data_IF_272889820312
#
_entry.id   IF_272889820312
#
_cell.length_a   1.000
_cell.length_b   1.000
_cell.length_c   1.000
_cell.angle_alpha   90.00
_cell.angle_beta   90.00
_cell.angle_gamma   90.00
#
_symmetry.space_group_name_H-M   'P 1'
#
loop_
_entity.id
_entity.type
_entity.pdbx_description
1 polymer ?
#
# COMPACT_ATOMS: atom_id res chain seq x y z
N UNK A 1 -24.25 -5.26 -19.69
CA UNK A 1 -22.51 -5.51 -19.16
C UNK A 1 -22.15 -3.96 -18.64
N UNK A 2 -22.05 -3.89 -17.53
CA UNK A 2 -21.55 -2.62 -17.14
C UNK A 2 -19.43 -2.92 -16.94
N UNK A 3 -18.84 -2.19 -17.76
CA UNK A 3 -17.73 -2.80 -18.61
C UNK A 3 -16.51 -2.07 -17.82
N UNK A 4 -16.92 -1.19 -16.61
CA UNK A 4 -16.39 -0.40 -15.75
C UNK A 4 -16.77 -0.82 -14.72
N UNK A 5 -15.70 -1.04 -13.81
CA UNK A 5 -15.86 -1.21 -12.09
C UNK A 5 -16.60 -0.28 -11.35
N UNK A 6 -17.54 -0.15 -10.44
CA UNK A 6 -18.36 1.13 -10.03
C UNK A 6 -17.19 1.39 -8.99
N UNK A 7 -17.56 3.15 -8.75
CA UNK A 7 -16.37 3.55 -7.79
C UNK A 7 -16.96 3.55 -6.13
N UNK A 8 -16.10 3.28 -5.09
CA UNK A 8 -17.14 2.88 -3.95
C UNK A 8 -17.25 4.29 -3.46
N UNK A 9 -16.69 5.15 -3.43
CA UNK A 9 -16.99 6.63 -3.15
C UNK A 9 -18.05 7.30 -4.28
N UNK A 10 -18.77 6.68 -5.02
CA UNK A 10 -19.49 7.45 -6.01
C UNK A 10 -19.28 7.99 -6.98
N UNK A 11 -17.78 8.17 -7.21
CA UNK A 11 -16.94 9.26 -8.51
C UNK A 11 -15.53 8.57 -8.47
N UNK A 12 -15.19 8.11 -9.52
CA UNK A 12 -13.26 8.12 -9.91
C UNK A 12 -12.97 9.25 -9.03
N UNK A 13 -13.22 10.35 -8.80
CA UNK A 13 -12.22 11.58 -8.18
C UNK A 13 -12.49 11.16 -6.99
N UNK A 14 -13.65 11.51 -6.15
CA UNK A 14 -13.58 10.59 -5.00
C UNK A 14 -12.74 9.70 -4.44
N UNK A 15 -12.67 8.43 -5.26
CA UNK A 15 -12.05 7.35 -5.39
C UNK A 15 -10.64 7.54 -4.89
N UNK A 16 -10.19 8.80 -6.23
CA UNK A 16 -8.85 8.76 -5.92
C UNK A 16 -8.43 9.65 -5.08
N UNK A 17 -9.28 10.93 -4.44
CA UNK A 17 -8.86 11.75 -3.69
C UNK A 17 -9.04 11.18 -1.96
N UNK A 18 -9.56 10.13 -1.95
CA UNK A 18 -9.86 9.24 -0.39
C UNK A 18 -8.31 8.43 -0.72
N UNK A 19 -8.12 7.56 -2.13
CA UNK A 19 -7.12 6.82 -2.07
C UNK A 19 -5.65 7.68 -1.63
N UNK A 20 -5.43 8.46 -2.04
CA UNK A 20 -4.79 9.71 -2.05
C UNK A 20 -4.47 10.24 -0.43
N UNK A 21 -5.79 10.25 0.09
CA UNK A 21 -5.90 10.97 1.53
C UNK A 21 -5.73 9.45 2.50
N UNK A 22 -5.98 8.61 2.05
CA UNK A 22 -5.74 6.99 3.32
C UNK A 22 -4.28 7.07 3.24
N UNK A 23 -3.48 6.58 1.58
CA UNK A 23 -1.76 7.06 1.58
C UNK A 23 -1.11 7.64 2.24
N UNK A 24 -1.33 8.74 2.53
CA UNK A 24 -0.27 10.10 3.14
C UNK A 24 -0.99 9.51 4.84
N UNK A 25 -1.93 8.91 5.56
CA UNK A 25 -2.08 8.56 6.32
C UNK A 25 -1.49 7.90 7.36
N UNK A 26 -1.48 6.46 5.89
CA UNK A 26 -0.59 5.51 6.19
C UNK A 26 0.73 5.57 6.28
N UNK A 27 1.12 5.99 5.29
CA UNK A 27 2.61 6.51 5.27
C UNK A 27 3.20 7.43 6.14
N UNK A 28 2.67 9.06 6.24
CA UNK A 28 3.21 10.27 6.92
C UNK A 28 2.66 9.85 7.73
N UNK A 29 1.41 9.69 8.01
CA UNK A 29 1.05 9.95 9.31
C UNK A 29 1.46 8.98 10.46
N UNK A 30 2.04 8.42 10.85
CA UNK A 30 3.22 7.53 11.89
C UNK A 30 4.61 8.50 11.64
N UNK A 31 4.81 9.21 10.91
CA UNK A 31 6.16 10.23 11.34
C UNK A 31 5.75 11.18 11.57
N UNK A 32 4.46 11.88 11.71
CA UNK A 32 3.66 13.18 12.65
C UNK A 32 3.89 12.65 14.16
N UNK A 33 3.32 11.40 14.49
CA UNK A 33 3.05 10.93 15.77
C UNK A 33 4.47 10.42 16.33
N UNK A 34 5.55 10.46 15.41
CA UNK A 34 6.99 10.04 16.76
C UNK A 34 6.95 11.02 17.53
N UNK A 35 7.23 10.11 18.96
CA UNK A 35 7.37 10.60 20.13
C UNK A 35 8.55 9.71 20.53
N UNK A 36 9.92 9.82 20.01
CA UNK A 36 10.84 9.11 20.80
C UNK A 36 11.06 7.43 20.80
N UNK A 37 10.25 7.06 19.83
CA UNK A 37 9.90 5.74 19.24
C UNK A 37 11.33 5.86 18.36
N UNK A 38 11.74 3.62 18.49
CA UNK A 38 13.30 3.55 17.68
C UNK A 38 12.28 3.08 16.52
N UNK A 39 13.06 3.76 15.41
CA UNK A 39 12.72 3.48 14.32
C UNK A 39 12.09 2.28 13.52
N UNK A 40 12.93 1.12 14.17
CA UNK A 40 12.43 -0.40 13.93
C UNK A 40 10.88 -0.45 13.83
N UNK A 41 10.61 -0.05 15.18
CA UNK A 41 9.39 -0.28 16.29
C UNK A 41 8.16 0.53 15.27
N UNK A 42 8.59 1.72 14.86
CA UNK A 42 7.72 3.06 14.41
C UNK A 42 7.39 2.01 13.01
N UNK A 43 8.33 1.43 12.20
CA UNK A 43 8.27 1.07 10.70
C UNK A 43 7.30 0.20 10.30
N UNK A 44 7.49 -1.12 11.66
CA UNK A 44 6.75 -1.80 11.95
C UNK A 44 5.13 -2.15 12.00
N UNK A 45 5.22 -1.32 13.44
CA UNK A 45 3.68 -1.01 13.52
C UNK A 45 3.16 0.01 12.11
N UNK A 46 3.68 0.98 11.19
CA UNK A 46 3.25 1.45 10.15
C UNK A 46 2.94 0.24 9.41
N UNK A 47 3.74 -0.18 8.97
CA UNK A 47 3.70 -1.93 8.04
C UNK A 47 2.20 -2.72 8.64
N UNK A 48 2.21 -2.73 10.13
CA UNK A 48 0.71 -3.34 10.36
C UNK A 48 -0.19 -2.97 10.22
N UNK A 49 -0.05 -1.67 10.28
CA UNK A 49 -1.21 -0.80 10.45
C UNK A 49 -1.87 -0.75 8.84
N UNK A 50 -0.96 -0.63 8.10
CA UNK A 50 -1.07 -0.49 6.15
C UNK A 50 -1.55 -1.96 5.93
N UNK A 51 -1.06 -2.64 6.58
CA UNK A 51 -1.94 -4.15 6.14
C UNK A 51 -3.50 -4.27 6.58
N UNK A 52 -3.56 -4.18 8.15
CA UNK A 52 -4.46 -4.09 8.59
C UNK A 52 -5.80 -3.11 7.91
N UNK A 53 -5.32 -1.94 7.50
CA UNK A 53 -5.97 -1.14 6.99
C UNK A 53 -6.76 -1.42 5.10
N UNK A 54 -5.36 -1.77 4.26
CA UNK A 54 -5.35 -2.32 3.39
C UNK A 54 -6.44 -3.29 3.19
N UNK A 55 -6.50 -4.76 4.02
CA UNK A 55 -7.34 -5.61 4.17
C UNK A 55 -9.00 -5.23 4.25
N UNK A 56 -8.86 -4.02 5.65
CA UNK A 56 -9.96 -3.92 5.56
C UNK A 56 -11.17 -3.01 4.32
N UNK A 57 -10.29 -1.87 4.06
CA UNK A 57 -10.49 -1.13 2.81
C UNK A 57 -10.82 -1.90 1.79
N UNK A 58 -10.61 -3.04 1.48
CA UNK A 58 -10.71 -4.70 0.54
C UNK A 58 -12.02 -4.95 1.06
N UNK A 59 -11.99 -5.54 1.99
CA UNK A 59 -12.77 -6.81 2.86
C UNK A 59 -13.97 -6.08 2.40
N UNK A 60 -14.37 -5.20 3.39
CA UNK A 60 -15.71 -4.38 4.24
C UNK A 60 -16.55 -3.95 2.68
N UNK A 61 -15.91 -3.62 1.81
CA UNK A 61 -16.88 -2.74 0.37
C UNK A 61 -17.78 -4.45 0.22
N UNK A 62 -16.77 -5.03 -0.36
CA UNK A 62 -16.91 -6.44 -0.95
C UNK A 62 -18.30 -7.48 -0.02
N UNK A 63 -17.60 -7.39 0.88
CA UNK A 63 -18.89 -8.04 2.15
C UNK A 63 -20.02 -7.37 1.99
N UNK A 64 -20.29 -5.96 2.09
CA UNK A 64 -21.27 -5.25 2.06
C UNK A 64 -22.08 -5.25 0.67
N UNK A 65 -21.52 -5.23 0.03
CA UNK A 65 -21.97 -5.61 -1.58
C UNK A 65 -22.13 -6.85 -1.91
N UNK A 66 -22.33 -7.82 -0.99
CA UNK A 66 -22.39 -9.46 -1.82
C UNK A 66 -21.79 -10.04 -2.32
N UNK A 67 -21.14 -9.66 -3.14
CA UNK A 67 -19.83 -9.47 -4.01
C UNK A 67 -18.52 -10.53 -3.38
N UNK A 68 -18.75 -10.65 -2.15
CA UNK A 68 -17.48 -11.64 -1.78
C UNK A 68 -18.07 -13.27 -1.87
N UNK A 69 -19.46 -13.25 -2.01
CA UNK A 69 -19.87 -14.48 -1.46
C UNK A 69 -19.35 -15.29 -2.99
N UNK A 70 -19.40 -14.25 -4.34
CA UNK A 70 -18.51 -15.26 -5.39
C UNK A 70 -17.31 -15.84 -5.24
N UNK A 71 -16.70 -15.60 -4.07
CA UNK A 71 -15.23 -15.97 -4.04
C UNK A 71 -15.32 -16.98 -2.92
N UNK A 72 -16.54 -16.83 -2.29
CA UNK A 72 -16.72 -17.63 -0.70
C UNK A 72 -17.93 -18.84 -1.25
N UNK A 73 -16.81 -20.06 -1.08
CA UNK A 73 -17.58 -21.40 -0.06
C UNK A 73 -17.55 -22.41 -0.58
N UNK A 74 -17.21 -22.72 -1.86
CA UNK A 74 -17.12 -24.76 -2.15
C UNK A 74 -15.54 -25.05 -3.04
N UNK A 75 -14.48 -25.33 -2.37
CA UNK A 75 -13.66 -25.53 -3.50
C UNK A 75 -12.03 -25.60 -3.08
N UNK A 76 -11.28 -25.92 -3.86
CA UNK A 76 -9.97 -25.52 -3.29
C UNK A 76 -9.06 -23.94 -3.88
N UNK A 77 -10.24 -23.11 -4.65
CA UNK A 77 -9.77 -22.16 -4.79
C UNK A 77 -9.34 -21.17 -3.44
N UNK A 78 -10.29 -21.93 -2.71
CA UNK A 78 -10.44 -20.74 -1.05
C UNK A 78 -9.20 -20.82 -0.69
N UNK A 79 -8.47 -21.63 -0.94
CA UNK A 79 -7.24 -21.92 0.39
C UNK A 79 -5.97 -20.64 -1.15
N UNK A 80 -6.15 -20.81 -1.94
CA UNK A 80 -5.31 -20.01 -3.17
C UNK A 80 -5.77 -18.52 -3.35
N UNK A 81 -7.57 -18.11 -2.36
CA UNK A 81 -7.77 -16.40 -2.32
C UNK A 81 -7.38 -16.34 -1.30
N UNK A 82 -7.28 -16.55 -0.11
CA UNK A 82 -6.84 -16.50 0.96
C UNK A 82 -5.22 -16.35 1.39
N UNK A 83 -4.56 -17.20 0.67
CA UNK A 83 -2.89 -16.94 0.49
C UNK A 83 -2.63 -15.77 -0.50
N UNK A 84 -3.18 -15.82 -1.66
CA UNK A 84 -3.05 -14.61 -2.40
C UNK A 84 -2.90 -13.21 -1.44
N UNK A 85 -4.43 -13.04 -0.96
CA UNK A 85 -4.90 -11.89 -0.13
C UNK A 85 -3.72 -11.79 1.02
N UNK A 86 -3.50 -12.87 1.70
CA UNK A 86 -2.24 -12.34 2.65
C UNK A 86 -1.07 -12.18 1.92
N UNK A 87 -0.19 -12.55 1.39
CA UNK A 87 0.58 -12.02 0.19
C UNK A 87 0.47 -10.75 0.00
N UNK A 88 -0.83 -10.14 -0.85
CA UNK A 88 -1.16 -9.09 -0.80
C UNK A 88 -1.17 -8.20 0.63
N UNK A 89 -0.99 -8.37 0.89
CA UNK A 89 -1.49 -7.71 2.89
C UNK A 89 -0.14 -7.28 2.73
N UNK A 90 0.85 -8.54 3.19
CA UNK A 90 2.15 -8.37 3.38
C UNK A 90 3.07 -7.72 2.50
N UNK A 91 2.61 -7.81 1.01
CA UNK A 91 2.94 -6.36 0.31
C UNK A 91 3.28 -5.44 0.50
N UNK A 92 1.48 -4.67 1.12
CA UNK A 92 1.23 -3.65 1.70
C UNK A 92 2.16 -3.02 2.92
N UNK A 93 2.41 -4.59 3.51
CA UNK A 93 3.02 -4.07 5.14
C UNK A 93 4.48 -3.46 4.85
N UNK A 94 5.09 -3.96 3.75
CA UNK A 94 6.06 -3.52 3.00
C UNK A 94 6.81 -2.92 2.40
N UNK A 95 5.60 -2.13 1.43
CA UNK A 95 5.58 -0.77 0.70
C UNK A 95 5.80 0.09 2.00
N UNK A 96 5.05 -0.06 2.84
CA UNK A 96 5.08 1.13 3.69
C UNK A 96 6.40 0.90 4.71
N UNK A 97 6.47 0.39 5.68
CA UNK A 97 7.33 0.02 6.72
C UNK A 97 8.95 -0.07 6.24
N UNK A 98 9.33 0.06 4.58
CA UNK A 98 10.52 -0.12 4.46
C UNK A 98 10.95 1.01 4.03
N UNK A 99 10.19 2.33 3.37
CA UNK A 99 10.29 3.79 3.14
C UNK A 99 9.99 4.19 4.50
N UNK A 100 9.58 3.74 5.39
CA UNK A 100 9.10 4.44 6.76
C UNK A 100 10.46 4.09 7.82
N UNK A 101 11.00 3.28 7.65
CA UNK A 101 12.22 3.10 8.08
C UNK A 101 13.29 4.01 7.67
N UNK A 102 13.09 3.59 5.95
CA UNK A 102 14.10 4.36 5.01
C UNK A 102 14.32 6.22 5.88
N UNK A 103 13.03 6.72 5.84
CA UNK A 103 13.59 8.12 6.37
C UNK A 103 13.53 8.25 7.62
N UNK A 104 13.24 7.48 8.58
CA UNK A 104 13.06 7.62 9.87
C UNK A 104 14.96 7.52 10.35
N UNK A 105 15.37 6.11 9.54
CA UNK A 105 16.87 5.83 9.90
C UNK A 105 17.75 6.84 9.22
N UNK A 106 17.86 7.23 8.19
CA UNK A 106 18.92 7.45 6.91
C UNK A 106 17.99 9.03 6.46
N UNK A 107 17.26 9.46 6.31
CA UNK A 107 16.31 10.58 6.16
C UNK A 107 15.73 10.51 4.57
N UNK A 108 15.51 9.07 3.80
CA UNK A 108 15.26 9.14 2.60
C UNK A 108 14.12 9.27 2.19
N UNK A 109 13.76 10.59 1.33
CA UNK A 109 12.49 11.33 0.91
C UNK A 109 11.70 10.38 -0.31
N UNK A 110 12.73 9.98 -1.11
CA UNK A 110 12.39 9.77 -2.63
C UNK A 110 11.75 8.16 -2.34
N UNK A 111 11.93 7.25 -1.76
CA UNK A 111 11.38 5.82 -1.03
C UNK A 111 9.68 6.24 -0.77
N UNK A 112 9.65 7.61 0.35
CA UNK A 112 8.97 7.73 1.16
C UNK A 112 7.64 8.13 0.17
N UNK A 113 8.00 9.00 -0.90
CA UNK A 113 6.63 9.52 -2.08
C UNK A 113 6.78 8.46 -2.89
N UNK A 114 7.78 7.37 -3.36
CA UNK A 114 7.51 6.23 -3.84
C UNK A 114 6.15 4.92 -3.43
N UNK A 115 6.05 5.46 -2.15
CA UNK A 115 5.34 4.47 -1.66
C UNK A 115 4.15 4.69 -1.14
N UNK A 116 3.67 6.72 -0.98
CA UNK A 116 2.42 7.08 -1.45
C UNK A 116 1.73 7.29 -2.37
N UNK A 117 2.86 6.86 -3.76
CA UNK A 117 2.51 6.62 -5.14
C UNK A 117 1.88 5.40 -4.70
N UNK A 118 2.57 3.94 -4.78
CA UNK A 118 2.38 2.93 -4.80
C UNK A 118 0.79 2.74 -3.66
N UNK A 119 0.98 3.16 -2.72
CA UNK A 119 0.03 2.78 -1.73
C UNK A 119 -1.46 3.29 -2.23
N UNK A 120 -1.53 5.00 -2.76
CA UNK A 120 -2.61 5.38 -2.84
C UNK A 120 -3.39 4.75 -4.62
N UNK A 121 -2.13 4.13 -5.93
CA UNK A 121 -2.48 3.50 -6.47
C UNK A 121 -3.71 1.73 -6.17
N UNK A 122 -2.81 1.26 -5.47
CA UNK A 122 -3.18 -0.03 -4.68
C UNK A 122 -4.44 0.16 -3.98
N UNK A 123 -4.87 1.02 -2.82
CA UNK A 123 -6.01 2.14 -2.66
C UNK A 123 -7.33 2.28 -3.77
N UNK A 124 -7.06 3.16 -4.77
CA UNK A 124 -7.45 3.12 -5.49
C UNK A 124 -7.95 2.17 -6.16
N UNK A 125 -7.65 1.20 -6.86
CA UNK A 125 -7.65 -0.28 -7.32
C UNK A 125 -8.87 -1.09 -6.18
N UNK A 126 -8.26 -1.06 -4.90
CA UNK A 126 -9.87 -1.51 -3.97
C UNK A 126 -10.80 -0.51 -3.90
N UNK A 127 -10.87 0.57 -4.20
CA UNK A 127 -12.17 1.11 -4.38
C UNK A 127 -12.93 0.68 -5.62
N UNK A 128 -12.47 0.13 -6.53
CA UNK A 128 -13.80 -0.44 -7.57
C UNK A 128 -14.18 -1.21 -7.41
N UNK A 129 -15.03 -1.32 -7.28
CA UNK A 129 -16.30 -2.44 -6.79
C UNK A 129 -16.94 -3.11 -8.31
N UNK A 130 -17.07 -4.79 -8.39
CA UNK A 130 -17.96 -5.28 -9.59
C UNK A 130 -17.08 -5.27 -10.45
N UNK A 131 -15.56 -5.58 -10.77
CA UNK A 131 -14.79 -5.81 -10.98
C UNK A 131 -13.02 -6.79 -10.48
N UNK A 132 -13.82 -7.37 -9.90
CA UNK A 132 -12.62 -7.57 -8.80
C UNK A 132 -11.53 -8.91 -9.34
N UNK A 133 -12.47 -9.52 -10.08
CA UNK A 133 -10.51 -9.85 -11.04
C UNK A 133 -9.80 -9.12 -11.76
N UNK A 134 -10.25 -8.51 -12.30
CA UNK A 134 -9.48 -7.45 -12.80
C UNK A 134 -8.58 -6.77 -12.36
N UNK A 135 -9.24 -5.86 -10.94
CA UNK A 135 -8.61 -5.29 -10.21
C UNK A 135 -7.78 -5.95 -9.21
N UNK A 136 -8.22 -7.28 -8.84
CA UNK A 136 -6.68 -8.40 -8.41
C UNK A 136 -5.73 -8.54 -9.32
N UNK A 137 -5.95 -9.02 -10.41
CA UNK A 137 -4.50 -9.24 -11.67
C UNK A 137 -4.05 -7.95 -11.50
N UNK A 138 -4.78 -6.48 -11.85
CA UNK A 138 -3.92 -5.33 -11.89
C UNK A 138 -3.19 -5.10 -10.62
N UNK A 139 -3.68 -5.66 -9.16
CA UNK A 139 -2.77 -5.77 -8.07
C UNK A 139 -1.56 -6.37 -7.83
N UNK A 140 -2.01 -8.18 -8.18
CA UNK A 140 -0.88 -8.95 -8.19
C UNK A 140 0.09 -8.09 -9.69
N UNK A 141 0.07 -7.80 -10.38
CA UNK A 141 0.99 -7.24 -11.79
C UNK A 141 1.69 -6.09 -11.09
N UNK A 142 0.96 -5.02 -10.49
CA UNK A 142 1.89 -3.84 -10.21
C UNK A 142 2.17 -3.96 -8.85
N UNK A 143 1.91 -4.52 -8.06
CA UNK A 143 2.72 -5.13 -6.79
C UNK A 143 4.20 -5.13 -6.95
N UNK A 144 4.77 -5.95 -7.96
CA UNK A 144 6.64 -6.08 -8.47
C UNK A 144 6.73 -4.77 -8.72
N UNK A 145 6.18 -4.24 -9.91
CA UNK A 145 6.44 -2.42 -9.88
C UNK A 145 6.21 -1.72 -8.93
N UNK A 146 5.52 -1.40 -8.04
CA UNK A 146 5.30 -1.06 -6.97
C UNK A 146 6.88 -1.13 -6.22
N UNK A 147 6.97 -2.46 -5.64
CA UNK A 147 8.16 -2.58 -4.71
C UNK A 147 9.19 -2.39 -5.68
N UNK A 148 9.83 -2.61 -6.99
CA UNK A 148 10.40 -2.19 -7.39
C UNK A 148 11.16 -0.80 -8.07
N UNK A 149 9.57 0.10 -8.05
CA UNK A 149 9.91 1.68 -8.01
C UNK A 149 10.34 1.97 -6.72
N UNK A 150 10.15 1.56 -5.71
CA UNK A 150 10.87 1.88 -4.07
C UNK A 150 12.14 1.55 -4.18
N UNK A 151 12.33 0.40 -4.15
CA UNK A 151 13.94 0.03 -4.35
C UNK A 151 14.55 0.64 -5.09
N UNK A 152 14.24 1.26 -6.89
CA UNK A 152 14.76 2.59 -7.06
C UNK A 152 15.29 3.60 -6.85
N UNK A 153 14.13 3.74 -6.01
CA UNK A 153 14.25 4.87 -5.66
C UNK A 153 14.84 5.20 -4.54
N UNK A 154 15.26 3.77 -3.28
CA UNK A 154 16.11 3.99 -2.61
C UNK A 154 17.26 3.69 -2.94
N UNK A 155 17.54 3.42 -3.91
CA UNK A 155 18.98 3.04 -4.59
C UNK A 155 19.23 4.66 -5.82
N UNK A 156 18.63 5.74 -5.75
CA UNK A 156 18.70 6.38 -6.50
C UNK A 156 18.89 7.74 -5.77
N UNK A 157 18.87 7.59 -4.58
CA UNK A 157 18.41 8.65 -3.72
C UNK A 157 19.90 7.93 -2.45
N UNK A 158 20.05 6.75 -2.60
CA UNK A 158 21.02 6.69 -1.83
C UNK A 158 22.67 6.76 -2.61
N UNK A 159 23.14 6.50 -3.94
CA UNK A 159 23.87 7.23 -4.99
C UNK A 159 24.11 8.35 -5.20
N UNK A 160 22.70 9.39 -5.28
CA UNK A 160 23.01 10.50 -5.52
C UNK A 160 23.51 11.73 -4.16
N UNK A 161 23.43 11.04 -2.55
CA UNK A 161 23.62 11.24 -1.82
C UNK A 161 25.26 11.13 -1.61
N UNK A 162 25.80 9.88 -2.11
CA UNK A 162 27.22 9.27 -1.73
C UNK A 162 27.68 10.15 -2.93
N UNK A 163 27.51 11.00 -4.18
CA UNK A 163 28.30 11.09 -5.40
C UNK A 163 28.46 12.79 -4.29
N UNK A 164 27.15 13.18 -3.82
CA UNK A 164 27.68 14.67 -3.35
C UNK A 164 28.12 14.74 -2.06
N UNK A 165 28.64 13.75 -1.27
CA UNK A 165 29.08 13.47 0.03
C UNK A 165 28.05 14.05 1.15
N UNK A 166 26.86 13.61 1.06
CA UNK A 166 25.59 14.19 2.17
C UNK A 166 25.82 13.15 2.90
N UNK A 167 26.46 13.02 4.28
CA UNK A 167 26.34 12.45 5.22
C UNK A 167 24.99 12.07 5.15
N UNK A 168 24.31 10.57 6.29
CA UNK A 168 22.92 10.51 6.26
C UNK A 168 22.75 11.33 7.80
N UNK A 169 21.88 11.54 7.98
CA UNK A 169 21.23 12.40 9.23
C UNK A 169 21.55 11.76 10.43
N UNK A 170 22.69 12.02 11.52
CA UNK A 170 22.76 11.40 12.59
C UNK A 170 21.61 11.39 13.66
N UNK A 171 20.67 10.44 13.70
CA UNK A 171 19.74 10.52 15.37
C UNK A 171 20.58 10.80 16.20
#
# INVERSE_FOLDING_TARGET
MQMTPDPLLGSLSANLVGALGLALVLVVGPLVARRKAEPTRLAAASGVLAMAVGLAVWLAPRVAAGTFQRYAWSGPGIVLGVALSALGAGVLALQVAGPVYGFLRYGFVLPLGAAVAATALSTFLFFQVGGEIGSFVLYVVLSPMAVGSICGAFTLEFVTRRLNGSRPLSA
#
